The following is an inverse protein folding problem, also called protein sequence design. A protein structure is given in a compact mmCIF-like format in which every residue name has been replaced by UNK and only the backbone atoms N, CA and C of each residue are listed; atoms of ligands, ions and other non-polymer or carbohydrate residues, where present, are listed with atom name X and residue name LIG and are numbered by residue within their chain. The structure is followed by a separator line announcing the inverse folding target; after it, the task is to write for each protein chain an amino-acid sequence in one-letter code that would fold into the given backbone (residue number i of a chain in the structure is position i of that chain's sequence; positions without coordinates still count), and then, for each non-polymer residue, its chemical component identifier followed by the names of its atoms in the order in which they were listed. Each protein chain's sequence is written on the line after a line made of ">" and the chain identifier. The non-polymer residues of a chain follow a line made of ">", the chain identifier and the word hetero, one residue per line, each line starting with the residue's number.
data_IF_686776704703
#
_entry.id   IF_686776704703
#
_cell.length_a   1.000
_cell.length_b   1.000
_cell.length_c   1.000
_cell.angle_alpha   90.00
_cell.angle_beta   90.00
_cell.angle_gamma   90.00
#
_symmetry.space_group_name_H-M   'P 1'
#
loop_
_entity.id
_entity.type
_entity.pdbx_description
1 polymer ?
#
# COMPACT_ATOMS: atom_id res chain seq x y z
N UNK A 1 12.73 20.42 -28.23
CA UNK A 1 11.77 21.04 -27.30
C UNK A 1 11.66 22.49 -27.07
N UNK A 2 10.17 22.96 -26.44
CA UNK A 2 9.65 24.30 -26.52
C UNK A 2 9.70 24.98 -24.42
N UNK A 3 10.32 25.64 -23.88
CA UNK A 3 9.87 25.97 -22.73
C UNK A 3 8.16 26.33 -22.84
N UNK A 4 7.66 25.91 -22.08
CA UNK A 4 6.15 26.19 -21.58
C UNK A 4 6.05 27.17 -20.73
N UNK A 5 6.52 27.09 -19.43
CA UNK A 5 7.50 27.79 -18.12
C UNK A 5 8.75 28.04 -17.62
N UNK A 6 8.80 28.98 -16.83
CA UNK A 6 9.88 29.79 -16.38
C UNK A 6 9.83 30.29 -15.31
N UNK A 7 10.82 30.40 -13.73
CA UNK A 7 11.38 31.25 -13.42
C UNK A 7 12.30 32.20 -13.19
N UNK A 8 12.46 32.86 -12.60
CA UNK A 8 13.69 34.16 -12.74
C UNK A 8 15.12 33.07 -12.50
N UNK A 9 14.98 31.83 -11.68
CA UNK A 9 15.92 31.29 -11.57
C UNK A 9 16.13 29.82 -11.83
N UNK A 10 14.81 29.29 -12.81
CA UNK A 10 14.95 28.25 -13.52
C UNK A 10 14.15 28.31 -14.65
N UNK A 11 15.16 28.31 -15.63
CA UNK A 11 14.89 28.64 -17.06
C UNK A 11 13.57 27.43 -17.52
N UNK A 12 14.11 26.18 -17.71
CA UNK A 12 13.04 25.14 -17.85
C UNK A 12 12.35 24.79 -16.95
N UNK A 13 11.59 25.56 -16.12
CA UNK A 13 10.32 24.52 -15.20
C UNK A 13 9.74 23.96 -15.72
N UNK A 14 8.87 24.06 -16.78
CA UNK A 14 8.24 23.17 -17.79
C UNK A 14 8.40 23.27 -19.51
N UNK A 15 8.54 22.09 -19.74
CA UNK A 15 8.87 21.92 -21.48
C UNK A 15 7.93 21.36 -21.91
N UNK A 16 7.96 21.49 -23.13
CA UNK A 16 7.07 20.44 -23.83
C UNK A 16 8.43 20.05 -25.25
N UNK A 17 7.94 18.54 -25.61
CA UNK A 17 8.41 17.83 -26.91
C UNK A 17 8.39 18.49 -28.51
N UNK A 18 8.67 18.88 -29.18
CA UNK A 18 8.29 19.21 -30.08
C UNK A 18 7.99 17.93 -30.66
N UNK A 19 6.86 17.89 -31.77
CA UNK A 19 6.14 16.49 -32.71
C UNK A 19 5.83 15.40 -31.79
N UNK A 20 6.53 15.64 -30.57
CA UNK A 20 5.66 14.30 -29.53
C UNK A 20 4.39 14.54 -28.38
N UNK A 21 3.79 14.07 -27.66
CA UNK A 21 2.59 13.90 -27.05
C UNK A 21 2.90 13.96 -25.27
N UNK A 22 4.47 14.80 -25.68
CA UNK A 22 5.72 14.49 -24.02
C UNK A 22 5.21 15.46 -24.01
N UNK A 23 5.14 16.13 -22.27
CA UNK A 23 5.38 16.94 -21.49
C UNK A 23 5.87 16.96 -20.55
N UNK A 24 7.69 18.41 -20.18
CA UNK A 24 7.93 17.94 -18.55
C UNK A 24 8.02 19.09 -17.54
N UNK A 25 7.97 18.50 -16.49
CA UNK A 25 7.89 19.88 -15.09
C UNK A 25 8.58 19.20 -14.56
N UNK A 26 9.12 20.65 -14.01
CA UNK A 26 10.13 20.19 -12.36
C UNK A 26 9.67 20.99 -11.24
N UNK A 27 8.34 20.98 -10.86
CA UNK A 27 8.00 21.22 -10.16
C UNK A 27 7.00 20.41 -9.38
N UNK A 28 6.29 20.48 -8.14
CA UNK A 28 5.12 19.39 -8.14
C UNK A 28 3.59 19.99 -7.97
N UNK A 29 2.54 20.06 -9.20
CA UNK A 29 1.37 20.64 -9.63
C UNK A 29 0.52 20.14 -8.11
N UNK A 30 0.44 19.28 -7.69
CA UNK A 30 -0.37 18.45 -6.96
C UNK A 30 -0.23 18.50 -5.53
N UNK A 31 0.91 20.05 -4.83
CA UNK A 31 0.94 20.14 -3.56
C UNK A 31 0.40 21.18 -2.99
N UNK A 32 0.05 21.67 -1.94
CA UNK A 32 -1.37 22.90 -1.80
C UNK A 32 -0.30 24.45 -2.38
N UNK A 33 0.53 24.20 -2.16
CA UNK A 33 1.27 25.55 -2.25
C UNK A 33 1.59 25.63 -4.23
N UNK A 34 1.16 25.13 -4.99
CA UNK A 34 0.95 25.02 -5.95
C UNK A 34 -0.41 26.09 -6.54
N UNK A 35 -0.32 26.81 -6.74
CA UNK A 35 -2.05 28.09 -6.72
C UNK A 35 -2.52 26.87 -7.98
N UNK A 36 -2.30 27.18 -9.18
CA UNK A 36 -2.60 26.58 -9.82
C UNK A 36 -2.39 24.91 -10.72
N UNK A 37 -1.65 24.38 -9.70
CA UNK A 37 -1.49 23.15 -9.33
C UNK A 37 -2.91 22.07 -10.20
N UNK A 38 -4.11 22.16 -9.84
CA UNK A 38 -5.03 22.14 -9.87
C UNK A 38 -5.37 21.68 -11.63
N UNK A 39 -5.64 22.86 -11.75
CA UNK A 39 -5.79 23.43 -13.12
C UNK A 39 -4.60 23.00 -14.12
N UNK A 40 -3.84 22.63 -14.11
CA UNK A 40 -2.42 22.52 -14.64
C UNK A 40 -2.70 20.91 -14.94
N UNK A 41 -3.16 19.98 -14.21
CA UNK A 41 -3.08 18.73 -13.91
C UNK A 41 -4.45 18.34 -14.85
N UNK A 42 -5.64 19.10 -14.60
CA UNK A 42 -6.97 19.12 -15.56
C UNK A 42 -6.64 19.55 -16.99
N UNK A 43 -5.88 20.16 -17.09
CA UNK A 43 -5.85 20.22 -18.58
C UNK A 43 -5.02 19.71 -19.20
N UNK A 44 -3.93 19.03 -18.49
CA UNK A 44 -3.27 17.78 -19.18
C UNK A 44 -4.15 16.43 -19.02
N UNK A 45 -4.69 16.15 -17.75
CA UNK A 45 -5.20 15.13 -18.05
C UNK A 45 -6.89 14.98 -19.15
N UNK A 46 -7.38 15.84 -18.92
CA UNK A 46 -9.02 16.19 -19.62
C UNK A 46 -8.62 16.88 -21.03
N UNK A 47 -7.52 18.18 -21.04
CA UNK A 47 -7.57 18.60 -22.49
C UNK A 47 -6.46 17.84 -23.66
N UNK A 48 -5.52 17.24 -22.97
CA UNK A 48 -4.23 16.96 -23.83
C UNK A 48 -4.48 14.90 -24.01
N UNK A 49 -4.75 14.51 -22.75
CA UNK A 49 -4.90 13.18 -23.02
C UNK A 49 -6.16 12.63 -23.04
N UNK A 50 -7.40 13.84 -23.31
CA UNK A 50 -8.47 13.47 -23.46
C UNK A 50 -8.99 12.62 -22.30
N UNK A 51 -8.91 12.36 -21.47
CA UNK A 51 -9.46 11.46 -20.55
C UNK A 51 -10.81 12.11 -19.62
N UNK A 52 -12.03 11.18 -20.06
CA UNK A 52 -12.88 11.32 -19.19
C UNK A 52 -13.08 11.67 -17.65
N UNK A 53 -14.39 12.22 -16.93
CA UNK A 53 -14.23 12.74 -15.77
C UNK A 53 -15.50 12.07 -15.57
N UNK A 54 -15.20 10.62 -15.39
CA UNK A 54 -16.54 9.65 -14.83
C UNK A 54 -16.20 8.78 -13.77
N UNK A 55 -14.83 8.54 -13.37
CA UNK A 55 -14.25 8.52 -12.19
C UNK A 55 -14.76 9.05 -10.64
N UNK A 56 -15.10 8.32 -9.50
CA UNK A 56 -15.72 9.01 -8.87
C UNK A 56 -14.72 7.87 -7.51
N UNK A 57 -14.36 8.21 -6.45
CA UNK A 57 -13.86 7.51 -5.59
C UNK A 57 -15.46 6.40 -4.64
N UNK A 58 -16.73 6.70 -4.88
CA UNK A 58 -17.85 5.71 -4.68
C UNK A 58 -17.86 4.68 -5.66
N UNK A 59 -17.88 5.21 -7.21
CA UNK A 59 -17.58 4.58 -8.53
C UNK A 59 -16.56 3.34 -8.63
N UNK A 60 -15.52 3.67 -8.00
CA UNK A 60 -14.21 2.60 -7.58
C UNK A 60 -14.38 2.32 -6.60
N UNK A 61 -14.77 2.08 -5.41
CA UNK A 61 -15.13 1.41 -4.54
C UNK A 61 -16.20 -0.11 -4.53
N UNK A 62 -17.25 0.75 -5.22
CA UNK A 62 -18.66 -0.42 -5.61
C UNK A 62 -17.94 -1.26 -7.28
N UNK A 63 -16.80 -0.84 -7.45
CA UNK A 63 -16.61 -1.76 -9.34
C UNK A 63 -15.73 -2.69 -8.39
N UNK A 64 -14.44 -2.07 -7.63
CA UNK A 64 -13.79 -2.91 -6.84
C UNK A 64 -14.29 -4.14 -5.51
N UNK A 65 -15.36 -3.96 -5.05
CA UNK A 65 -16.02 -4.66 -3.98
C UNK A 65 -17.00 -5.56 -4.85
N UNK A 66 -17.12 -5.28 -6.02
CA UNK A 66 -17.95 -6.38 -6.98
C UNK A 66 -17.01 -7.39 -7.73
N UNK A 67 -15.88 -7.00 -8.25
CA UNK A 67 -14.68 -7.80 -8.65
C UNK A 67 -14.23 -8.85 -7.68
N UNK A 68 -13.76 -8.21 -6.64
CA UNK A 68 -12.92 -8.92 -5.47
C UNK A 68 -14.41 -10.11 -5.08
N UNK A 69 -15.38 -9.89 -5.34
CA UNK A 69 -16.31 -10.96 -4.57
C UNK A 69 -16.53 -11.81 -5.68
N UNK A 70 -16.73 -11.52 -7.27
CA UNK A 70 -16.53 -12.35 -8.36
C UNK A 70 -15.24 -13.34 -8.33
N UNK A 71 -13.85 -12.70 -7.88
CA UNK A 71 -13.25 -13.20 -7.75
C UNK A 71 -12.64 -14.05 -6.28
N UNK A 72 -13.19 -14.25 -5.78
CA UNK A 72 -12.66 -14.55 -4.38
C UNK A 72 -14.41 -15.45 -3.87
N UNK A 73 -15.34 -15.12 -4.00
CA UNK A 73 -16.56 -16.11 -3.99
C UNK A 73 -16.72 -16.26 -2.79
N UNK A 74 -16.95 -17.16 -1.86
CA UNK A 74 -16.91 -17.98 -0.65
C UNK A 74 -15.61 -18.34 -0.16
N UNK A 75 -14.38 -17.80 -0.65
CA UNK A 75 -13.05 -18.35 -0.23
C UNK A 75 -12.77 -17.57 1.14
N UNK A 76 -11.89 -18.22 1.68
CA UNK A 76 -11.47 -17.66 2.67
C UNK A 76 -9.95 -16.79 2.47
N UNK A 77 -9.58 -15.51 2.89
CA UNK A 77 -8.87 -14.33 3.17
C UNK A 77 -8.38 -14.26 4.17
N UNK A 78 -6.62 -14.15 3.95
CA UNK A 78 -5.62 -13.87 5.02
C UNK A 78 -5.14 -12.42 4.77
N UNK A 79 -5.19 -11.55 5.62
CA UNK A 79 -5.02 -9.90 5.50
C UNK A 79 -3.96 -9.38 6.45
N UNK A 80 -2.92 -8.97 6.75
CA UNK A 80 -2.17 -8.35 7.13
C UNK A 80 -2.50 -6.44 7.44
N UNK A 81 -2.24 -6.57 8.66
CA UNK A 81 -2.85 -5.38 9.14
C UNK A 81 -1.51 -4.85 9.62
N UNK A 82 -1.37 -3.05 9.47
CA UNK A 82 -0.17 -2.52 9.99
C UNK A 82 -0.92 -1.49 10.53
N UNK A 83 -1.74 -1.28 10.90
CA UNK A 83 -2.29 -0.14 11.74
C UNK A 83 -2.77 1.46 10.78
N UNK A 84 -2.02 1.27 9.51
CA UNK A 84 -2.23 2.44 8.22
C UNK A 84 -3.21 2.78 7.54
N UNK A 85 -3.22 3.34 6.90
CA UNK A 85 -4.42 4.00 6.36
C UNK A 85 -4.70 2.60 4.52
N UNK A 86 -3.87 2.18 4.02
CA UNK A 86 -3.92 1.14 3.20
C UNK A 86 -4.10 0.10 3.47
N UNK A 87 -3.47 -0.63 4.31
CA UNK A 87 -4.01 -2.15 4.95
C UNK A 87 -5.86 -1.66 5.79
N UNK A 88 -5.87 -0.60 6.33
CA UNK A 88 -6.84 -0.41 6.80
C UNK A 88 -8.44 -0.03 5.62
N UNK A 89 -8.04 0.22 4.60
CA UNK A 89 -9.08 0.58 3.17
C UNK A 89 -9.13 -0.82 2.70
N UNK A 90 -7.94 -2.11 2.27
CA UNK A 90 -8.43 -3.10 1.94
C UNK A 90 -8.84 -3.99 2.87
N UNK A 91 -8.79 -4.20 4.18
CA UNK A 91 -9.86 -4.96 4.70
C UNK A 91 -11.13 -4.23 4.87
N UNK A 92 -11.19 -2.78 4.76
CA UNK A 92 -12.90 -2.38 4.54
C UNK A 92 -13.38 -2.89 3.38
N UNK A 93 -12.78 -2.86 2.06
CA UNK A 93 -13.56 -3.18 0.50
C UNK A 93 -13.44 -4.86 0.29
N UNK A 94 -12.48 -5.40 1.16
CA UNK A 94 -12.66 -6.93 1.37
C UNK A 94 -13.75 -7.80 1.93
N UNK A 95 -13.97 -6.90 3.33
CA UNK A 95 -15.08 -7.20 4.24
C UNK A 95 -16.18 -6.98 3.58
N UNK A 96 -16.28 -5.84 2.91
CA UNK A 96 -17.97 -5.65 2.13
C UNK A 96 -17.97 -6.80 0.80
N UNK A 97 -17.01 -7.32 0.28
CA UNK A 97 -16.61 -8.36 -0.54
C UNK A 97 -17.43 -9.52 0.14
N UNK A 98 -16.59 -9.98 0.73
CA UNK A 98 -16.73 -11.60 1.99
C UNK A 98 -16.84 -11.48 2.87
N UNK A 99 -17.27 -10.26 3.45
CA UNK A 99 -17.51 -10.46 5.29
C UNK A 99 -17.18 -10.94 5.74
N UNK A 100 -17.40 -11.74 6.47
CA UNK A 100 -16.70 -12.83 7.63
C UNK A 100 -15.47 -13.81 6.84
N UNK A 101 -15.65 -14.09 5.71
CA UNK A 101 -14.28 -15.17 5.01
C UNK A 101 -13.35 -14.24 5.24
N UNK A 102 -13.19 -13.02 5.43
CA UNK A 102 -11.68 -12.19 6.17
C UNK A 102 -11.29 -12.50 7.05
N UNK A 103 -10.06 -12.88 7.33
CA UNK A 103 -9.14 -13.21 8.80
C UNK A 103 -8.32 -12.03 8.43
N UNK A 104 -8.65 -10.79 9.92
CA UNK A 104 -6.94 -10.09 10.04
C UNK A 104 -6.53 -10.61 10.98
N UNK A 105 -5.31 -10.14 10.26
CA UNK A 105 -3.93 -10.44 12.10
C UNK A 105 -3.26 -9.15 11.69
N UNK A 106 -3.16 -8.51 13.12
CA UNK A 106 -2.81 -7.37 13.59
C UNK A 106 -1.34 -7.76 14.37
N UNK A 107 -0.38 -7.58 14.47
CA UNK A 107 0.73 -7.99 15.17
C UNK A 107 1.37 -7.28 16.39
N UNK A 108 1.45 -7.29 17.21
CA UNK A 108 2.48 -6.71 17.79
C UNK A 108 3.81 -7.09 17.99
N UNK A 109 4.77 -6.34 17.42
CA UNK A 109 6.13 -6.71 17.20
C UNK A 109 6.52 -5.38 18.72
N UNK A 110 6.28 -5.11 19.41
CA UNK A 110 6.69 -4.41 20.61
C UNK A 110 7.26 -3.01 20.19
N UNK A 111 7.60 -2.42 18.37
CA UNK A 111 8.04 -1.51 18.43
C UNK A 111 6.88 -0.75 17.98
N UNK A 112 5.74 -0.82 18.59
CA UNK A 112 4.20 -0.08 18.30
C UNK A 112 4.60 1.44 19.24
N UNK A 113 3.55 2.33 18.64
CA UNK A 113 3.79 3.41 19.96
C UNK A 113 2.85 3.26 20.83
N UNK A 114 2.83 3.72 22.07
CA UNK A 114 2.19 3.74 23.43
C UNK A 114 0.94 3.60 23.13
N UNK A 115 0.13 2.43 23.71
CA UNK A 115 -1.18 1.75 23.48
C UNK A 115 -1.61 1.83 22.00
N UNK A 116 -0.91 2.24 20.72
CA UNK A 116 -1.43 1.51 19.24
C UNK A 116 -1.67 0.55 19.41
N UNK A 117 -1.84 -0.48 19.47
CA UNK A 117 -2.06 -2.08 19.60
C UNK A 117 -3.50 -2.13 19.68
N UNK A 118 -3.72 -1.14 21.49
CA UNK A 118 -4.96 -1.51 21.52
C UNK A 118 -5.88 -1.31 21.15
N UNK A 119 -5.73 0.10 20.70
CA UNK A 119 -6.45 1.22 20.25
C UNK A 119 -6.94 1.19 18.67
N UNK A 120 -5.69 0.54 18.16
CA UNK A 120 -5.75 0.27 16.43
C UNK A 120 -6.92 -1.07 16.54
N UNK A 121 -6.78 -1.93 17.39
CA UNK A 121 -7.57 -3.72 17.71
C UNK A 121 -8.85 -3.03 17.78
N UNK A 122 -9.40 -2.25 18.89
CA UNK A 122 -10.46 -1.58 18.92
C UNK A 122 -11.15 -1.08 17.92
N UNK A 123 -10.48 0.07 17.54
CA UNK A 123 -11.03 0.27 15.71
C UNK A 123 -11.46 -0.68 15.04
N UNK A 124 -10.29 -1.59 14.67
CA UNK A 124 -10.77 -2.65 13.69
C UNK A 124 -12.20 -3.12 14.10
N UNK A 125 -12.53 -3.90 15.62
CA UNK A 125 -13.68 -4.85 15.49
C UNK A 125 -14.82 -3.38 15.90
N UNK A 126 -14.67 -2.87 16.11
CA UNK A 126 -15.65 -1.29 15.93
C UNK A 126 -16.28 -1.02 14.55
N UNK A 127 -15.20 -1.48 12.93
CA UNK A 127 -15.47 -1.54 12.32
C UNK A 127 -16.28 -2.39 11.56
N UNK A 128 -16.51 -3.96 12.54
CA UNK A 128 -16.48 -5.27 11.88
C UNK A 128 -15.56 -6.16 11.83
N UNK A 129 -14.56 -6.06 11.60
CA UNK A 129 -13.68 -6.71 11.32
C UNK A 129 -13.24 -8.22 11.77
N UNK A 130 -13.29 -9.39 11.72
CA UNK A 130 -12.49 -10.40 12.14
C UNK A 130 -11.26 -10.04 12.33
N UNK A 131 -10.53 -9.45 13.18
CA UNK A 131 -9.01 -9.08 13.62
C UNK A 131 -8.69 -9.99 14.73
N UNK A 132 -7.62 -10.23 14.91
CA UNK A 132 -7.22 -11.79 15.79
C UNK A 132 -5.74 -10.53 15.71
N UNK A 133 -5.29 -10.01 17.15
CA UNK A 133 -4.31 -9.49 17.97
C UNK A 133 -3.34 -10.80 18.14
N UNK A 134 -1.83 -10.28 17.60
CA UNK A 134 -1.04 -11.17 18.27
C UNK A 134 -0.16 -10.36 18.56
N UNK A 135 0.17 -10.82 20.40
CA UNK A 135 1.44 -10.14 21.19
C UNK A 135 2.65 -10.91 20.71
N UNK A 136 3.67 -10.76 19.78
CA UNK A 136 5.17 -10.80 19.52
C UNK A 136 6.11 -9.82 19.40
N UNK A 137 5.90 -9.32 20.75
CA UNK A 137 7.26 -7.76 21.55
C UNK A 137 8.37 -8.90 21.69
N UNK A 138 8.21 -9.96 22.27
CA UNK A 138 9.24 -10.67 23.36
C UNK A 138 10.17 -11.23 21.98
N UNK A 139 9.64 -12.24 21.43
CA UNK A 139 10.38 -12.05 19.73
C UNK A 139 11.15 -11.30 19.15
N UNK A 140 10.42 -10.23 18.15
CA UNK A 140 11.17 -9.04 18.04
C UNK A 140 12.28 -8.76 18.99
N UNK A 141 12.02 -7.80 20.12
CA UNK A 141 12.99 -7.49 20.86
C UNK A 141 13.91 -7.99 21.47
N UNK A 142 13.88 -9.73 21.51
CA UNK A 142 15.09 -10.25 21.36
C UNK A 142 15.93 -10.93 20.42
N UNK A 143 15.32 -10.86 19.23
CA UNK A 143 16.24 -11.35 18.31
C UNK A 143 16.77 -9.98 17.75
N UNK A 144 16.25 -8.75 17.93
CA UNK A 144 16.92 -7.17 17.57
C UNK A 144 17.93 -6.79 18.72
N UNK A 145 18.14 -7.81 20.08
CA UNK A 145 19.02 -7.46 21.13
C UNK A 145 20.85 -7.30 20.28
N UNK A 146 21.14 -6.24 20.80
CA UNK A 146 22.39 -5.68 20.21
C UNK A 146 23.23 -5.81 18.25
N UNK A 147 22.13 -5.67 18.07
CA UNK A 147 21.97 -5.14 16.24
C UNK A 147 22.03 -3.37 16.15
N UNK A 148 23.16 -3.27 15.77
CA UNK A 148 23.46 -1.59 15.26
C UNK A 148 22.66 -1.53 14.18
N UNK A 149 23.52 -2.34 13.25
CA UNK A 149 23.39 -2.46 11.83
C UNK A 149 21.98 -2.05 11.37
N UNK A 150 21.22 -0.86 10.68
CA UNK A 150 19.86 -0.66 10.04
C UNK A 150 19.23 -1.27 8.73
N UNK A 151 20.29 -2.14 8.52
CA UNK A 151 19.37 -3.07 7.46
C UNK A 151 19.31 -4.45 7.89
N UNK A 152 20.26 -4.79 8.91
CA UNK A 152 20.02 -6.09 9.13
C UNK A 152 18.66 -6.28 10.18
N UNK A 153 18.52 -5.01 11.21
CA UNK A 153 17.43 -4.80 11.50
C UNK A 153 16.23 -5.05 10.82
N UNK A 154 15.79 -4.22 9.27
CA UNK A 154 15.10 -4.88 8.68
C UNK A 154 14.72 -5.87 8.50
N UNK A 155 15.90 -6.57 8.06
CA UNK A 155 16.10 -8.00 7.33
C UNK A 155 15.47 -8.58 8.47
N UNK A 156 15.77 -8.66 9.98
CA UNK A 156 15.16 -9.42 11.74
C UNK A 156 13.50 -9.03 11.33
N UNK A 157 13.06 -7.68 11.20
CA UNK A 157 11.69 -7.36 11.52
C UNK A 157 10.89 -7.83 10.43
N UNK A 158 11.39 -8.06 8.86
CA UNK A 158 10.80 -8.65 8.10
C UNK A 158 10.41 -10.06 8.48
N UNK A 159 11.52 -10.97 8.80
CA UNK A 159 11.66 -12.34 8.93
C UNK A 159 10.49 -12.49 10.27
N UNK A 160 11.04 -11.88 11.21
CA UNK A 160 10.03 -12.29 12.21
C UNK A 160 8.33 -11.91 11.93
N UNK A 161 7.93 -11.24 11.41
CA UNK A 161 6.79 -10.23 11.23
C UNK A 161 6.41 -11.78 10.32
N UNK A 162 6.58 -12.50 8.88
CA UNK A 162 6.72 -13.18 8.20
C UNK A 162 6.39 -14.72 8.92
N UNK A 163 7.38 -14.61 9.63
CA UNK A 163 7.11 -15.85 10.62
C UNK A 163 6.16 -16.13 12.27
N UNK A 164 5.74 -15.28 12.45
CA UNK A 164 4.61 -14.83 13.31
C UNK A 164 3.45 -14.99 12.12
N UNK A 165 2.85 -14.03 10.91
CA UNK A 165 2.33 -13.98 10.37
C UNK A 165 1.66 -15.24 9.88
N UNK A 166 2.66 -16.04 9.11
CA UNK A 166 2.24 -17.51 8.59
C UNK A 166 2.06 -18.49 9.70
N UNK A 167 2.24 -18.75 11.12
CA UNK A 167 2.12 -19.56 11.86
C UNK A 167 0.41 -18.96 12.16
N UNK A 168 -0.03 -17.61 12.35
CA UNK A 168 -1.15 -17.55 12.70
C UNK A 168 -2.29 -17.98 11.67
N UNK A 169 -1.58 -17.65 10.46
CA UNK A 169 -2.41 -18.12 9.08
C UNK A 169 -2.47 -19.14 8.84
N UNK A 170 -1.96 -20.04 9.60
CA UNK A 170 -2.03 -21.33 9.66
C UNK A 170 -2.98 -22.47 10.26
N UNK A 171 -3.06 -21.56 10.93
CA UNK A 171 -3.73 -21.80 12.22
C UNK A 171 -5.48 -21.73 11.68
N UNK A 172 -5.81 -20.80 10.57
CA UNK A 172 -7.33 -20.88 9.86
C UNK A 172 -7.52 -21.93 8.63
N UNK A 173 -8.16 -22.83 9.26
CA UNK A 173 -8.73 -23.65 8.36
C UNK A 173 -8.84 -23.13 7.01
N UNK A 174 -8.77 -24.23 5.93
CA UNK A 174 -9.26 -23.63 4.73
C UNK A 174 -8.96 -21.78 4.11
N UNK A 175 -7.94 -21.63 4.06
CA UNK A 175 -7.54 -20.26 3.80
C UNK A 175 -6.75 -20.55 2.21
N UNK A 176 -7.29 -19.94 1.32
CA UNK A 176 -7.27 -19.61 0.01
C UNK A 176 -6.47 -18.77 -0.52
N UNK A 177 -6.54 -17.40 -0.28
CA UNK A 177 -5.79 -15.96 -0.04
C UNK A 177 -5.19 -15.11 0.65
N UNK A 178 -3.58 -14.82 0.18
CA UNK A 178 -3.20 -13.99 0.78
C UNK A 178 -3.51 -12.64 0.30
N UNK A 179 -4.12 -11.42 0.90
CA UNK A 179 -4.46 -9.97 0.65
C UNK A 179 -3.51 -9.38 1.07
N UNK A 180 -2.90 -8.27 0.32
CA UNK A 180 -1.72 -7.40 1.09
C UNK A 180 -2.21 -6.28 0.32
N UNK A 181 -2.26 -4.83 1.63
CA UNK A 181 -2.25 -3.59 0.99
C UNK A 181 -0.94 -2.76 0.40
N UNK A 182 -1.07 -2.74 -0.94
CA UNK A 182 -0.01 -2.61 -2.08
C UNK A 182 -0.33 -0.74 -2.39
N UNK A 183 0.60 0.38 -2.16
CA UNK A 183 0.21 1.45 -2.89
C UNK A 183 1.03 1.58 -4.49
N UNK A 184 0.03 1.98 -4.95
CA UNK A 184 0.88 2.38 -6.69
C UNK A 184 2.14 2.65 -6.96
N UNK A 185 2.35 3.29 -5.88
CA UNK A 185 4.08 4.05 -5.99
C UNK A 185 5.00 3.16 -5.37
N UNK A 186 4.69 1.89 -4.81
CA UNK A 186 5.56 0.75 -4.57
C UNK A 186 5.43 -0.33 -5.95
N UNK A 187 4.68 -0.17 -6.30
CA UNK A 187 4.70 -1.22 -7.77
C UNK A 187 5.77 -0.67 -8.70
N UNK A 188 5.63 0.89 -8.61
CA UNK A 188 6.39 1.38 -9.47
C UNK A 188 7.90 1.58 -9.08
N UNK A 189 8.11 1.71 -7.97
CA UNK A 189 9.81 1.87 -7.13
C UNK A 189 9.96 0.20 -7.27
N UNK A 190 9.54 -0.45 -6.94
CA UNK A 190 9.52 -1.61 -6.97
C UNK A 190 10.45 -2.47 -8.59
N UNK A 191 10.20 -1.98 -9.52
CA UNK A 191 10.45 -2.01 -10.75
C UNK A 191 11.96 -1.46 -11.15
N UNK A 192 12.73 -1.01 -10.51
CA UNK A 192 14.06 -0.47 -11.06
C UNK A 192 14.65 -1.58 -12.14
N UNK A 193 15.09 -0.47 -13.23
CA UNK A 193 15.28 -1.00 -14.30
C UNK A 193 16.59 -0.85 -14.71
N UNK A 194 17.53 -0.34 -13.62
CA UNK A 194 19.13 0.36 -13.41
C UNK A 194 19.51 0.04 -12.16
N UNK A 195 19.36 -1.30 -11.40
CA UNK A 195 20.10 -1.10 -9.80
C UNK A 195 18.79 -1.36 -8.77
N UNK A 196 19.51 -2.12 -7.51
CA UNK A 196 18.30 -2.17 -6.25
C UNK A 196 18.14 -0.48 -6.04
N UNK A 197 16.76 -0.79 -6.11
CA UNK A 197 16.06 0.02 -5.82
C UNK A 197 16.43 0.42 -4.15
N UNK A 198 16.19 1.47 -3.31
CA UNK A 198 16.81 1.47 -1.96
C UNK A 198 15.60 1.15 -1.23
N UNK A 199 14.62 0.34 -1.33
CA UNK A 199 13.52 0.40 -0.26
C UNK A 199 13.07 -1.13 -1.05
N UNK A 200 13.41 -2.10 -0.43
CA UNK A 200 13.13 -3.68 -0.75
C UNK A 200 11.23 -3.77 0.14
N UNK A 201 10.78 -3.70 -0.71
CA UNK A 201 9.43 -3.95 -0.33
C UNK A 201 9.15 -5.42 -1.20
N UNK A 202 10.17 -5.53 -2.18
CA UNK A 202 10.34 -6.91 -3.10
C UNK A 202 10.67 -7.79 -2.21
N UNK A 203 10.77 -7.80 -0.82
CA UNK A 203 10.95 -9.53 -0.08
C UNK A 203 9.59 -9.65 0.26
N UNK A 204 8.84 -8.44 0.79
CA UNK A 204 7.34 -8.88 0.78
C UNK A 204 6.70 -9.83 0.04
N UNK A 205 6.80 -9.28 -1.10
CA UNK A 205 6.28 -9.80 -2.30
C UNK A 205 6.73 -10.97 -2.87
N UNK A 206 7.80 -11.69 -2.92
CA UNK A 206 8.04 -12.96 -2.95
C UNK A 206 7.32 -14.19 -2.14
N UNK A 207 6.53 -14.07 -1.63
CA UNK A 207 5.75 -14.71 -1.16
C UNK A 207 4.15 -15.61 -1.57
N UNK A 208 3.93 -14.39 -2.54
CA UNK A 208 2.24 -14.22 -2.96
C UNK A 208 1.87 -14.91 -3.90
N UNK A 209 2.37 -16.04 -3.87
CA UNK A 209 1.94 -16.99 -4.69
C UNK A 209 0.78 -18.41 -3.93
N UNK A 210 -0.27 -18.74 -4.54
CA UNK A 210 -1.24 -19.34 -5.11
C UNK A 210 -0.69 -20.57 -3.76
N UNK A 211 0.27 -20.93 -4.05
CA UNK A 211 1.08 -22.59 -3.69
C UNK A 211 2.19 -22.29 -2.50
N UNK A 212 1.96 -21.13 -1.84
CA UNK A 212 2.84 -21.55 -0.75
C UNK A 212 1.84 -20.94 0.66
N UNK A 213 0.71 -21.35 0.60
CA UNK A 213 0.23 -21.55 1.81
C UNK A 213 -0.64 -22.96 2.06
#
# INVERSE_FOLDING_TARGET
>A
YRVTASTDDVHNAAFRIEGEPTWGIQFHPEVYHSTDGLKLLENFVAGICGCRRDWSPESFVDATVRELREKLGDDKVVLGLSGGVDSSVAAILLHRAIGKNLYCIFVDTGLLRKNEFTDVLASYRHMGLNVKGVQAGEKFLGDLRGVTDPEAKRKIIGRDFIEVFNAEAKAIENVQWLAQGTIYPDVIESMSVNGPSAVSYTHLRAHETRHDL
#
